data_IF_584825075650
#
_entry.id   IF_584825075650
#
_cell.length_a   1.000
_cell.length_b   1.000
_cell.length_c   1.000
_cell.angle_alpha   90.00
_cell.angle_beta   90.00
_cell.angle_gamma   90.00
#
_symmetry.space_group_name_H-M   'P 1'
#
loop_
_entity.id
_entity.type
_entity.pdbx_description
1 polymer ?
#
# COMPACT_ATOMS: atom_id res chain seq x y z
N UNK A 1 49.01 -2.98 -50.46
CA UNK A 1 49.16 -4.07 -49.58
C UNK A 1 49.87 -3.51 -48.53
N UNK A 2 48.70 -2.92 -47.38
CA UNK A 2 49.94 -3.17 -46.13
C UNK A 2 48.53 -3.36 -45.36
N UNK A 3 48.98 -4.25 -44.51
CA UNK A 3 47.89 -4.81 -42.85
C UNK A 3 48.15 -3.56 -41.98
N UNK A 4 46.75 -3.43 -41.47
CA UNK A 4 46.78 -2.23 -40.25
C UNK A 4 46.10 -3.10 -39.42
N UNK A 5 47.01 -3.46 -38.64
CA UNK A 5 46.10 -4.40 -37.18
C UNK A 5 45.08 -3.57 -36.87
N UNK A 6 43.88 -4.18 -36.15
CA UNK A 6 42.38 -3.77 -35.91
C UNK A 6 42.51 -4.19 -34.29
N UNK A 7 43.09 -2.77 -33.41
CA UNK A 7 42.87 -3.30 -31.93
C UNK A 7 41.15 -3.63 -31.64
N UNK A 8 40.61 -4.89 -31.43
CA UNK A 8 39.37 -4.73 -30.68
C UNK A 8 39.35 -4.36 -29.32
N UNK A 9 38.70 -3.19 -28.62
CA UNK A 9 38.16 -2.65 -27.83
C UNK A 9 37.11 -3.67 -27.75
N UNK A 10 37.37 -4.00 -25.92
CA UNK A 10 36.69 -4.57 -25.15
C UNK A 10 35.63 -3.99 -24.86
N UNK A 11 34.52 -3.73 -25.08
CA UNK A 11 32.98 -3.55 -24.59
C UNK A 11 31.69 -4.50 -25.25
N UNK A 12 32.10 -5.54 -24.67
CA UNK A 12 31.08 -6.53 -24.99
C UNK A 12 30.46 -7.31 -24.26
N UNK A 13 31.48 -7.73 -22.77
CA UNK A 13 31.40 -9.49 -22.06
C UNK A 13 31.14 -8.58 -20.87
N UNK A 14 30.69 -7.88 -19.89
CA UNK A 14 30.65 -7.98 -18.46
C UNK A 14 29.09 -6.80 -17.61
N UNK A 15 28.16 -7.27 -19.00
CA UNK A 15 26.77 -6.76 -18.55
C UNK A 15 25.75 -8.41 -17.75
N UNK A 16 26.76 -8.92 -17.60
CA UNK A 16 25.93 -10.32 -16.85
C UNK A 16 25.66 -10.25 -15.33
N UNK A 17 24.75 -10.03 -14.22
CA UNK A 17 25.01 -10.25 -12.78
C UNK A 17 24.93 -9.12 -12.06
N UNK A 18 24.14 -8.53 -12.29
CA UNK A 18 23.16 -7.87 -10.90
C UNK A 18 21.57 -7.88 -10.92
N UNK A 19 21.38 -9.02 -12.01
CA UNK A 19 19.59 -8.93 -11.84
C UNK A 19 18.97 -9.93 -10.89
N UNK A 20 19.37 -10.14 -9.74
CA UNK A 20 18.63 -10.90 -8.90
C UNK A 20 18.24 -10.23 -7.52
N UNK A 21 17.50 -9.22 -7.91
CA UNK A 21 15.77 -9.17 -7.34
C UNK A 21 15.35 -7.62 -7.55
N UNK A 22 14.10 -7.56 -8.16
CA UNK A 22 13.21 -6.38 -8.37
C UNK A 22 13.15 -5.30 -6.91
N UNK A 23 13.80 -4.95 -6.87
CA UNK A 23 13.92 -3.72 -6.06
C UNK A 23 13.08 -2.66 -6.69
N UNK A 24 11.76 -2.41 -6.72
CA UNK A 24 11.30 -0.70 -7.23
C UNK A 24 11.80 0.57 -7.46
N UNK A 25 12.13 1.26 -7.55
CA UNK A 25 12.46 2.50 -7.93
C UNK A 25 10.67 3.65 -7.59
N UNK A 26 10.19 3.38 -7.86
CA UNK A 26 8.76 3.92 -7.61
C UNK A 26 7.72 3.23 -6.98
N UNK A 27 6.80 3.52 -6.42
CA UNK A 27 5.61 3.04 -6.48
C UNK A 27 4.96 2.75 -7.37
N UNK A 28 4.50 3.19 -8.05
CA UNK A 28 4.40 2.49 -9.79
C UNK A 28 4.76 1.39 -10.22
N UNK A 29 6.26 1.31 -10.41
CA UNK A 29 7.08 0.48 -10.74
C UNK A 29 6.77 -1.03 -9.77
N UNK A 30 6.65 -0.91 -8.27
CA UNK A 30 6.30 -1.54 -7.49
C UNK A 30 4.87 -2.26 -7.95
N UNK A 31 3.78 -1.29 -7.95
CA UNK A 31 2.37 -1.73 -8.36
C UNK A 31 1.75 -1.77 -7.04
N UNK A 32 0.37 -1.83 -6.96
CA UNK A 32 -0.34 -2.30 -6.33
C UNK A 32 -0.67 -3.51 -6.03
N UNK A 33 -1.21 -3.95 -4.86
CA UNK A 33 -1.24 -5.47 -4.55
C UNK A 33 -2.74 -5.79 -4.76
N UNK A 34 -3.25 -6.74 -5.53
CA UNK A 34 -4.27 -6.97 -5.67
C UNK A 34 -4.80 -8.64 -4.90
N UNK A 35 -5.91 -8.41 -4.28
CA UNK A 35 -6.36 -9.46 -3.27
C UNK A 35 -7.08 -10.67 -4.33
N UNK A 36 -6.00 -11.22 -4.99
CA UNK A 36 -6.88 -12.22 -5.86
C UNK A 36 -6.86 -13.71 -4.97
N UNK A 37 -7.82 -14.48 -5.17
CA UNK A 37 -7.84 -15.82 -3.90
C UNK A 37 -7.25 -17.42 -4.73
N UNK A 38 -6.96 -16.95 -6.04
CA UNK A 38 -6.67 -17.79 -6.77
C UNK A 38 -4.76 -18.24 -6.09
N UNK A 39 -4.45 -19.40 -5.60
CA UNK A 39 -3.45 -19.57 -4.95
C UNK A 39 -1.97 -19.00 -5.99
N UNK A 40 -1.97 -18.79 -7.17
CA UNK A 40 -0.89 -18.83 -7.95
C UNK A 40 -0.69 -16.96 -8.08
N UNK A 41 -1.98 -16.93 -8.11
CA UNK A 41 -1.79 -14.83 -7.57
C UNK A 41 -2.12 -14.34 -6.75
N UNK A 42 -1.67 -14.88 -5.73
CA UNK A 42 -1.61 -14.75 -4.13
C UNK A 42 0.01 -14.17 -4.31
N UNK A 43 -0.59 -12.36 -3.53
CA UNK A 43 0.71 -11.16 -3.26
C UNK A 43 0.44 -10.99 -5.01
N UNK A 44 0.07 -10.77 -6.07
CA UNK A 44 0.35 -10.05 -7.45
C UNK A 44 0.07 -8.85 -7.22
N UNK A 45 0.87 -8.12 -8.42
CA UNK A 45 0.72 -6.70 -7.95
C UNK A 45 0.04 -6.12 -9.07
N UNK A 46 -1.01 -5.54 -9.46
CA UNK A 46 -1.34 -4.78 -10.52
C UNK A 46 -0.55 -3.64 -10.78
N UNK A 47 -0.61 -3.00 -12.09
CA UNK A 47 0.37 -1.52 -12.25
C UNK A 47 -0.06 -1.29 -13.74
N UNK A 48 0.07 -0.11 -14.09
CA UNK A 48 0.09 0.64 -15.43
C UNK A 48 1.08 0.13 -16.41
N UNK A 49 1.24 -0.21 -17.72
CA UNK A 49 2.10 -0.36 -18.36
C UNK A 49 2.43 1.13 -19.03
N UNK A 50 3.54 1.41 -19.25
CA UNK A 50 3.94 2.97 -19.78
C UNK A 50 3.13 3.43 -21.17
N UNK A 51 2.10 2.33 -21.39
CA UNK A 51 1.24 2.35 -22.87
C UNK A 51 -0.12 2.82 -22.59
N UNK A 52 -0.69 2.63 -21.16
CA UNK A 52 -1.87 2.78 -21.12
C UNK A 52 -2.40 1.50 -20.83
N UNK A 53 -2.25 0.78 -20.98
CA UNK A 53 -2.29 -0.53 -20.82
C UNK A 53 -2.56 -0.99 -19.32
N UNK A 54 -2.58 -1.89 -18.62
CA UNK A 54 -2.22 -2.75 -17.24
C UNK A 54 -1.30 -3.96 -17.52
N UNK A 55 -0.17 -4.38 -16.20
CA UNK A 55 0.51 -5.53 -16.38
C UNK A 55 0.40 -5.92 -14.94
N UNK A 56 0.74 -7.66 -14.57
CA UNK A 56 0.34 -8.08 -13.05
C UNK A 56 2.30 -8.61 -12.74
N UNK A 57 2.39 -7.88 -11.81
CA UNK A 57 3.49 -8.50 -11.12
C UNK A 57 3.59 -9.79 -10.35
N UNK A 58 3.54 -11.00 -10.81
CA UNK A 58 3.85 -12.29 -9.96
C UNK A 58 5.11 -12.69 -9.22
N UNK A 59 5.07 -12.59 -8.04
CA UNK A 59 6.34 -13.12 -7.35
C UNK A 59 6.43 -14.41 -6.94
N UNK A 60 7.50 -15.13 -6.95
CA UNK A 60 7.81 -16.50 -6.46
C UNK A 60 7.24 -17.20 -7.51
N UNK A 61 6.34 -17.04 -8.39
CA UNK A 61 5.82 -18.07 -10.22
C UNK A 61 7.07 -19.12 -9.67
N UNK A 62 6.33 -20.46 -9.70
CA UNK A 62 6.82 -21.82 -9.73
C UNK A 62 8.24 -22.10 -8.89
N UNK A 63 8.12 -21.48 -7.25
CA UNK A 63 9.51 -21.47 -6.71
C UNK A 63 10.35 -20.81 -6.95
N UNK A 64 10.73 -20.21 -8.04
CA UNK A 64 11.51 -19.33 -8.08
C UNK A 64 12.13 -17.92 -7.43
N UNK A 65 13.19 -17.39 -7.51
CA UNK A 65 13.35 -16.02 -6.71
C UNK A 65 13.10 -14.68 -7.46
N UNK A 66 12.56 -14.92 -8.27
CA UNK A 66 12.73 -13.83 -9.52
C UNK A 66 10.91 -13.46 -9.69
N UNK A 67 10.57 -12.17 -10.36
CA UNK A 67 8.88 -11.61 -10.18
C UNK A 67 9.08 -12.07 -12.11
N UNK A 68 7.83 -12.21 -12.14
CA UNK A 68 7.02 -12.81 -13.86
C UNK A 68 6.44 -11.36 -14.00
N UNK A 69 6.21 -10.65 -15.01
CA UNK A 69 5.58 -9.67 -15.51
C UNK A 69 4.70 -10.34 -16.59
N UNK A 70 3.61 -9.68 -16.36
CA UNK A 70 2.07 -10.78 -17.37
C UNK A 70 1.57 -9.69 -17.63
N UNK A 71 1.51 -9.50 -19.19
CA UNK A 71 0.34 -8.26 -19.82
C UNK A 71 -1.14 -8.96 -18.87
N UNK A 72 -1.71 -7.57 -18.78
CA UNK A 72 -3.05 -7.72 -17.96
C UNK A 72 -4.23 -8.61 -18.72
N UNK A 73 -4.19 -8.51 -20.23
CA UNK A 73 -5.07 -9.70 -21.35
C UNK A 73 -4.49 -10.82 -21.08
N UNK A 74 -3.12 -11.07 -20.90
CA UNK A 74 -2.69 -12.43 -20.90
C UNK A 74 -3.24 -13.16 -19.63
N UNK A 75 -3.32 -12.72 -18.73
CA UNK A 75 -3.74 -13.43 -17.06
C UNK A 75 -4.49 -14.45 -17.28
N UNK A 76 -5.47 -14.34 -17.62
CA UNK A 76 -6.67 -15.42 -17.57
C UNK A 76 -6.03 -16.87 -18.83
N UNK A 77 -5.08 -16.42 -19.49
CA UNK A 77 -4.29 -17.56 -20.50
C UNK A 77 -3.83 -18.29 -19.61
N UNK A 78 -2.95 -17.93 -18.86
CA UNK A 78 -1.54 -18.31 -17.75
C UNK A 78 -2.16 -19.24 -16.72
N UNK A 79 -3.20 -18.48 -16.12
CA UNK A 79 -3.69 -18.67 -14.53
C UNK A 79 -5.59 -19.25 -14.87
N UNK A 80 -5.54 -19.97 -14.27
CA UNK A 80 -6.74 -20.76 -14.15
C UNK A 80 -7.62 -20.12 -12.77
N UNK A 81 -8.20 -19.25 -12.80
CA UNK A 81 -8.39 -17.91 -11.75
C UNK A 81 -9.86 -18.87 -11.37
N UNK A 82 -10.20 -18.25 -10.59
CA UNK A 82 -11.94 -18.26 -9.48
C UNK A 82 -12.67 -17.33 -10.31
N UNK A 83 -14.08 -18.43 -9.97
CA UNK A 83 -14.57 -17.26 -10.71
C UNK A 83 -14.94 -15.84 -9.73
N UNK A 84 -14.43 -15.61 -8.87
CA UNK A 84 -14.77 -14.44 -8.16
C UNK A 84 -13.16 -13.79 -9.08
N UNK A 85 -11.88 -14.27 -8.91
CA UNK A 85 -10.58 -13.02 -9.50
C UNK A 85 -11.17 -13.01 -10.90
N UNK A 86 -11.48 -13.98 -11.92
CA UNK A 86 -12.21 -13.50 -13.25
C UNK A 86 -13.04 -12.23 -12.96
N UNK A 87 -14.15 -11.77 -12.27
CA UNK A 87 -14.74 -10.79 -12.17
C UNK A 87 -13.79 -9.85 -11.74
N UNK A 88 -12.65 -9.65 -10.25
CA UNK A 88 -12.22 -8.58 -10.14
C UNK A 88 -11.09 -8.21 -11.17
N UNK A 89 -10.51 -9.30 -12.10
CA UNK A 89 -9.76 -8.92 -13.16
C UNK A 89 -10.66 -8.58 -14.12
N UNK A 90 -11.29 -8.28 -14.94
CA UNK A 90 -12.50 -7.73 -15.58
C UNK A 90 -12.92 -5.93 -15.28
N UNK A 91 -13.21 -5.90 -14.07
CA UNK A 91 -13.39 -4.86 -13.02
C UNK A 91 -12.26 -3.97 -13.52
N UNK A 92 -10.99 -4.37 -12.86
CA UNK A 92 -9.68 -3.83 -12.96
C UNK A 92 -9.35 -3.09 -14.15
N UNK A 93 -9.69 -4.20 -14.97
CA UNK A 93 -9.90 -3.62 -16.48
C UNK A 93 -10.39 -2.50 -17.00
N UNK A 94 -11.64 -2.85 -16.82
CA UNK A 94 -12.40 -1.65 -16.93
C UNK A 94 -12.22 -0.74 -16.67
N UNK A 95 -12.07 -0.20 -15.08
CA UNK A 95 -11.94 0.64 -14.66
C UNK A 95 -10.43 1.33 -14.68
N UNK A 96 -9.19 0.48 -14.95
CA UNK A 96 -8.02 0.50 -15.53
C UNK A 96 -7.80 1.23 -13.67
N UNK A 97 -8.00 0.62 -13.10
CA UNK A 97 -7.60 0.63 -11.90
C UNK A 97 -6.11 0.16 -11.22
N UNK A 98 -5.18 1.30 -11.22
CA UNK A 98 -3.79 1.45 -10.60
C UNK A 98 -3.59 1.52 -9.53
N UNK A 99 -4.19 1.91 -8.74
CA UNK A 99 -3.66 2.66 -7.62
C UNK A 99 -4.31 1.97 -6.16
N UNK A 100 -3.82 2.09 -4.93
CA UNK A 100 -4.53 1.33 -3.50
C UNK A 100 -6.16 1.60 -3.06
N UNK A 101 -6.13 3.21 -3.78
CA UNK A 101 -7.82 3.44 -3.67
C UNK A 101 -8.59 2.72 -4.70
N UNK A 102 -8.06 2.63 -5.79
CA UNK A 102 -8.88 2.32 -6.80
C UNK A 102 -9.01 0.88 -6.53
N UNK A 103 -8.06 -0.06 -6.37
CA UNK A 103 -7.85 -1.72 -6.23
C UNK A 103 -8.97 -2.18 -5.20
N UNK A 104 -8.86 -1.15 -3.67
CA UNK A 104 -9.81 -1.41 -2.67
C UNK A 104 -11.12 -1.00 -2.99
N UNK A 105 -11.44 -0.21 -3.29
CA UNK A 105 -12.59 0.18 -3.96
C UNK A 105 -13.37 -0.82 -5.19
N UNK A 106 -12.35 -1.12 -5.88
CA UNK A 106 -13.12 -2.53 -6.90
C UNK A 106 -12.76 -3.69 -5.56
N UNK A 107 -12.11 -4.15 -5.07
CA UNK A 107 -12.30 -5.24 -3.94
C UNK A 107 -13.50 -5.39 -3.10
N UNK A 108 -13.98 -4.28 -2.75
CA UNK A 108 -15.30 -4.03 -1.85
C UNK A 108 -16.54 -4.21 -2.87
N UNK A 109 -16.21 -3.59 -4.07
CA UNK A 109 -17.62 -4.06 -4.66
C UNK A 109 -17.45 -5.31 -5.29
N UNK A 110 -16.68 -5.78 -5.62
CA UNK A 110 -16.48 -7.25 -5.60
C UNK A 110 -16.79 -8.01 -4.19
N UNK A 111 -16.45 -8.09 -3.66
CA UNK A 111 -16.99 -8.99 -1.98
C UNK A 111 -18.46 -8.90 -2.18
N UNK A 112 -19.00 -7.56 -1.97
CA UNK A 112 -20.72 -6.98 -2.33
C UNK A 112 -20.99 -8.40 -3.66
N UNK A 113 -20.95 -8.76 -4.10
CA UNK A 113 -21.51 -9.24 -5.38
C UNK A 113 -21.31 -10.69 -4.76
N UNK A 114 -21.15 -11.21 -3.76
CA UNK A 114 -21.15 -12.34 -2.59
C UNK A 114 -20.54 -13.55 -3.79
N UNK A 115 -19.86 -13.39 -4.57
CA UNK A 115 -18.87 -14.55 -5.44
C UNK A 115 -17.60 -15.40 -4.03
N UNK A 116 -17.51 -14.62 -3.09
CA UNK A 116 -16.93 -15.49 -2.18
C UNK A 116 -17.39 -15.29 -0.87
N UNK A 117 -18.99 -15.79 -0.97
CA UNK A 117 -19.73 -16.11 0.05
C UNK A 117 -19.99 -15.15 0.95
N UNK A 118 -21.01 -15.26 2.11
CA UNK A 118 -21.16 -14.24 3.27
C UNK A 118 -20.90 -13.38 3.84
N UNK A 119 -19.67 -14.16 4.38
CA UNK A 119 -18.99 -13.75 5.29
C UNK A 119 -18.07 -12.35 4.60
N UNK A 120 -17.47 -12.47 3.58
CA UNK A 120 -17.11 -11.67 2.80
C UNK A 120 -17.48 -10.48 2.48
N UNK A 121 -19.39 -10.46 2.42
CA UNK A 121 -20.06 -9.39 1.88
C UNK A 121 -20.05 -8.48 3.49
N UNK A 122 -19.82 -9.24 4.59
CA UNK A 122 -20.83 -8.97 5.82
C UNK A 122 -18.95 -7.95 6.23
N UNK A 123 -18.13 -8.64 5.92
CA UNK A 123 -16.61 -7.46 5.81
C UNK A 123 -16.42 -6.92 4.85
N UNK A 124 -17.15 -6.15 4.08
CA UNK A 124 -17.25 -5.85 2.99
C UNK A 124 -17.99 -4.40 3.60
N UNK A 125 -19.76 -4.81 3.76
CA UNK A 125 -20.10 -3.28 4.06
C UNK A 125 -20.42 -2.86 5.55
N UNK A 126 -19.31 -3.84 6.20
CA UNK A 126 -18.58 -3.13 7.51
C UNK A 126 -17.66 -1.62 7.28
N UNK A 127 -16.28 -2.72 6.54
CA UNK A 127 -15.38 -1.83 5.92
C UNK A 127 -15.85 -0.27 5.22
N UNK A 128 -17.01 -0.63 4.25
CA UNK A 128 -17.43 0.79 3.65
C UNK A 128 -18.49 1.80 4.77
N UNK A 129 -18.64 0.62 5.69
CA UNK A 129 -19.67 1.57 6.81
C UNK A 129 -18.62 2.46 7.76
N UNK A 130 -17.70 1.40 7.97
CA UNK A 130 -16.68 2.13 9.16
C UNK A 130 -16.29 3.75 7.81
N UNK A 131 -15.62 3.14 6.44
CA UNK A 131 -15.34 4.47 5.52
C UNK A 131 -16.00 5.71 6.01
N UNK A 132 -16.92 5.51 5.67
CA UNK A 132 -18.03 7.18 5.85
C UNK A 132 -18.30 7.19 6.92
N UNK A 133 -18.37 6.64 7.90
CA UNK A 133 -18.15 7.02 9.21
C UNK A 133 -17.10 8.00 9.30
N UNK A 134 -15.90 7.18 8.94
CA UNK A 134 -14.09 7.84 8.97
C UNK A 134 -14.28 9.09 8.61
N UNK A 135 -15.05 9.56 7.38
CA UNK A 135 -15.24 10.18 6.41
C UNK A 135 -16.17 11.68 7.13
N UNK A 136 -17.35 11.13 7.57
CA UNK A 136 -18.27 12.31 8.68
C UNK A 136 -17.50 12.93 9.02
N UNK A 137 -17.01 12.07 10.59
CA UNK A 137 -16.24 12.50 11.87
C UNK A 137 -14.99 13.13 11.01
N UNK A 138 -14.04 12.89 9.93
CA UNK A 138 -12.89 13.65 10.14
C UNK A 138 -13.84 15.59 9.13
N UNK A 139 -15.06 15.24 8.79
CA UNK A 139 -14.98 16.46 8.36
C UNK A 139 -15.80 17.68 9.35
N UNK A 140 -16.05 16.62 10.49
CA UNK A 140 -16.88 17.17 11.71
C UNK A 140 -15.46 17.52 12.13
N UNK A 141 -14.27 17.18 12.63
CA UNK A 141 -13.33 17.49 13.61
C UNK A 141 -12.43 18.48 12.68
N UNK A 142 -12.39 18.45 10.97
CA UNK A 142 -11.83 19.57 10.42
C UNK A 142 -12.57 20.66 10.38
N UNK A 143 -14.04 21.03 10.42
CA UNK A 143 -14.81 22.12 10.31
C UNK A 143 -14.97 22.72 11.69
N UNK A 144 -14.72 21.84 13.04
CA UNK A 144 -14.68 22.86 14.25
C UNK A 144 -12.98 22.75 14.15
N UNK A 145 -12.18 22.59 13.70
CA UNK A 145 -10.92 23.35 14.04
C UNK A 145 -10.91 24.06 13.33
N UNK A 146 -11.40 24.65 11.97
CA UNK A 146 -11.48 25.63 11.42
C UNK A 146 -11.93 26.64 12.21
N UNK A 147 -13.24 26.74 13.06
CA UNK A 147 -13.96 27.10 13.61
C UNK A 147 -13.33 28.09 14.44
N UNK A 148 -12.77 26.83 15.71
CA UNK A 148 -11.99 27.09 17.16
C UNK A 148 -10.64 27.98 16.56
N UNK A 149 -9.88 27.57 15.81
CA UNK A 149 -8.71 28.52 15.20
C UNK A 149 -8.47 29.50 14.38
N UNK A 150 -9.94 29.71 13.75
CA UNK A 150 -9.83 31.16 12.92
C UNK A 150 -10.98 32.11 13.31
N UNK A 151 -12.46 31.43 13.82
CA UNK A 151 -13.26 32.81 14.17
C UNK A 151 -12.62 33.33 15.44
N UNK A 152 -12.98 34.71 14.98
CA UNK A 152 -12.69 35.57 16.23
C UNK A 152 -13.64 35.83 17.39
N UNK A 153 -14.51 35.00 17.35
CA UNK A 153 -15.56 34.42 18.34
C UNK A 153 -15.06 33.58 19.05
N UNK A 154 -15.10 33.09 20.82
CA UNK A 154 -14.92 32.17 21.00
C UNK A 154 -16.95 30.83 20.80
N UNK A 155 -16.54 30.48 19.88
CA UNK A 155 -17.98 29.48 19.72
C UNK A 155 -16.96 28.11 19.53
N UNK A 156 -17.90 27.48 20.90
CA UNK A 156 -18.13 25.80 20.97
C UNK A 156 -19.60 25.32 19.97
N UNK A 157 -18.89 24.94 18.86
CA UNK A 157 -20.25 24.05 18.38
C UNK A 157 -20.26 22.75 18.58
N UNK A 158 -21.46 22.51 19.46
CA UNK A 158 -21.88 20.92 19.33
C UNK A 158 -22.53 20.40 18.28
N UNK A 159 -22.42 19.08 18.45
CA UNK A 159 -23.26 18.13 17.85
C UNK A 159 -24.44 18.07 17.11
N UNK A 160 -24.98 18.83 18.57
CA UNK A 160 -26.81 18.92 18.71
C UNK A 160 -27.02 20.31 17.93
N UNK A 161 -26.28 21.30 18.62
CA UNK A 161 -26.05 22.66 17.31
C UNK A 161 -26.09 22.59 16.00
N UNK A 162 -25.06 21.75 15.28
CA UNK A 162 -24.93 21.93 13.74
C UNK A 162 -25.99 21.18 13.33
N UNK A 163 -26.89 20.20 13.85
CA UNK A 163 -28.27 19.67 13.12
C UNK A 163 -29.30 20.33 12.88
N UNK A 164 -29.31 21.54 13.59
CA UNK A 164 -30.13 22.72 14.26
C UNK A 164 -30.50 23.64 13.07
N UNK A 165 -31.37 23.96 12.69
CA UNK A 165 -31.36 25.05 11.23
C UNK A 165 -30.45 26.49 11.68
N UNK A 166 -31.06 27.01 12.95
CA UNK A 166 -30.34 27.95 14.00
C UNK A 166 -29.15 27.66 14.00
N UNK A 167 -28.36 26.84 14.84
CA UNK A 167 -26.83 26.14 14.74
C UNK A 167 -26.39 26.60 13.04
N UNK A 168 -26.69 25.81 12.08
CA UNK A 168 -26.25 25.89 10.57
C UNK A 168 -26.46 27.45 10.15
N UNK A 169 -27.36 28.66 10.62
CA UNK A 169 -27.27 29.24 10.36
C UNK A 169 -25.94 30.35 10.74
N UNK A 170 -26.01 30.26 12.49
CA UNK A 170 -24.30 30.82 12.84
C UNK A 170 -23.30 30.15 12.24
N UNK A 171 -23.32 29.10 12.26
CA UNK A 171 -21.81 28.39 11.59
C UNK A 171 -21.79 29.02 10.11
N UNK A 172 -22.26 29.27 9.23
CA UNK A 172 -22.79 29.84 8.01
C UNK A 172 -21.74 31.18 8.37
N UNK A 173 -22.51 32.00 9.34
CA UNK A 173 -22.12 33.77 9.56
C UNK A 173 -20.88 33.18 9.93
N UNK A 174 -20.57 32.69 11.19
CA UNK A 174 -18.75 32.58 11.11
C UNK A 174 -17.96 32.15 10.03
N UNK A 175 -18.21 31.12 9.28
CA UNK A 175 -17.58 31.06 7.90
C UNK A 175 -17.68 31.99 6.63
N UNK A 176 -18.78 33.13 6.91
CA UNK A 176 -18.14 34.07 5.94
C UNK A 176 -17.83 34.53 6.10
N UNK A 177 -17.29 35.02 7.91
CA UNK A 177 -16.25 35.45 8.56
C UNK A 177 -15.14 35.20 8.18
N UNK A 178 -14.65 34.01 8.23
CA UNK A 178 -13.53 33.33 7.80
C UNK A 178 -12.90 33.90 6.66
N UNK A 179 -13.99 33.50 5.68
CA UNK A 179 -13.82 33.41 4.22
C UNK A 179 -13.65 35.39 4.08
N UNK A 180 -14.02 36.01 4.66
CA UNK A 180 -13.59 37.43 4.21
C UNK A 180 -12.04 38.02 4.85
N UNK A 181 -11.54 37.15 5.67
CA UNK A 181 -10.59 37.20 6.94
C UNK A 181 -9.50 36.37 5.86
N UNK A 182 -9.40 35.64 5.26
CA UNK A 182 -8.70 34.71 4.25
C UNK A 182 -8.78 35.93 3.11
N UNK A 183 -9.74 36.17 2.75
CA UNK A 183 -10.13 36.79 1.25
C UNK A 183 -10.19 36.03 0.61
N UNK A 184 -11.25 35.09 0.46
CA UNK A 184 -12.06 34.17 -0.42
C UNK A 184 -13.51 33.81 -0.45
N UNK A 185 -13.85 33.24 -1.14
CA UNK A 185 -15.40 33.63 -1.55
C UNK A 185 -16.01 32.25 -0.51
N UNK A 186 -16.83 32.44 0.86
CA UNK A 186 -17.25 31.76 1.10
C UNK A 186 -17.92 30.00 0.32
N UNK A 187 -17.97 30.03 -0.42
CA UNK A 187 -18.65 28.63 -1.25
C UNK A 187 -16.92 28.20 -1.82
N UNK A 188 -15.96 28.90 -2.04
CA UNK A 188 -14.99 28.54 -1.87
C UNK A 188 -14.36 27.76 -1.06
N UNK A 189 -14.17 28.51 0.09
CA UNK A 189 -14.12 27.89 1.39
C UNK A 189 -14.31 26.69 2.09
N UNK A 190 -16.01 26.91 1.36
CA UNK A 190 -16.94 25.22 1.89
C UNK A 190 -15.92 24.05 0.87
N UNK A 191 -16.34 24.53 -0.15
CA UNK A 191 -15.70 23.18 -1.16
C UNK A 191 -14.66 23.13 -0.49
N UNK A 192 -13.56 23.67 -0.75
CA UNK A 192 -12.28 23.23 0.00
C UNK A 192 -12.27 22.96 1.34
N UNK A 193 -12.61 22.99 2.39
CA UNK A 193 -12.85 21.98 3.40
C UNK A 193 -13.65 20.42 2.93
N UNK A 194 -14.27 20.91 2.25
CA UNK A 194 -15.15 19.69 1.79
C UNK A 194 -14.15 18.73 1.15
N UNK A 195 -13.59 19.14 -0.25
CA UNK A 195 -12.75 18.08 -0.64
C UNK A 195 -10.72 17.80 0.43
N UNK A 196 -11.20 18.63 1.17
CA UNK A 196 -9.70 18.42 1.87
C UNK A 196 -10.35 17.48 3.08
N UNK A 197 -11.39 17.42 3.74
CA UNK A 197 -12.07 16.42 4.50
C UNK A 197 -12.27 14.81 3.76
N UNK A 198 -12.68 14.50 2.80
CA UNK A 198 -12.71 13.41 1.81
C UNK A 198 -11.18 13.25 1.52
N UNK A 199 -10.42 13.90 1.64
CA UNK A 199 -9.06 13.43 1.03
C UNK A 199 -8.44 12.78 2.02
N UNK A 200 -8.24 13.78 2.90
CA UNK A 200 -7.55 13.20 4.41
C UNK A 200 -8.63 11.97 5.27
N UNK A 201 -9.77 11.70 5.24
CA UNK A 201 -10.75 10.46 5.60
C UNK A 201 -10.47 9.65 5.75
N UNK A 202 -9.09 8.76 5.08
CA UNK A 202 -8.62 7.62 5.57
C UNK A 202 -7.18 7.97 6.77
N UNK A 203 -6.71 8.94 7.31
CA UNK A 203 -6.09 9.48 8.15
C UNK A 203 -6.26 10.01 9.29
N UNK A 204 -7.66 10.51 9.21
CA UNK A 204 -8.37 11.56 10.13
C UNK A 204 -7.42 13.43 10.11
N UNK A 205 -7.97 13.52 10.82
CA UNK A 205 -7.00 14.78 11.94
C UNK A 205 -6.23 14.67 13.10
N UNK A 206 -5.59 14.79 13.33
CA UNK A 206 -4.78 13.85 14.67
C UNK A 206 -5.59 14.35 16.38
N UNK A 207 -6.43 15.45 16.04
CA UNK A 207 -7.21 16.02 16.86
C UNK A 207 -8.61 14.74 17.72
N UNK A 208 -8.31 13.79 16.40
CA UNK A 208 -9.73 12.48 16.73
C UNK A 208 -9.26 11.79 17.89
N UNK A 209 -10.65 11.47 18.18
CA UNK A 209 -9.88 10.31 19.67
C UNK A 209 -10.26 8.76 19.47
N UNK A 210 -10.67 8.50 17.49
CA UNK A 210 -10.24 7.46 17.05
C UNK A 210 -9.33 7.40 15.71
N UNK A 211 -8.60 6.66 15.77
CA UNK A 211 -7.66 6.22 14.28
C UNK A 211 -8.65 5.80 13.02
N UNK A 212 -8.22 6.51 12.36
CA UNK A 212 -8.85 6.22 10.79
C UNK A 212 -7.59 5.30 10.41
N UNK A 213 -7.91 4.21 9.52
CA UNK A 213 -7.76 3.78 8.74
C UNK A 213 -6.16 3.18 8.66
N UNK A 214 -5.27 4.34 7.79
CA UNK A 214 -4.01 4.45 7.88
C UNK A 214 -3.40 4.80 9.07
N UNK A 215 -3.52 5.70 9.46
CA UNK A 215 -2.99 5.75 10.72
C UNK A 215 -3.32 4.54 11.99
N UNK A 216 -4.28 3.83 11.78
CA UNK A 216 -4.35 2.53 12.82
C UNK A 216 -3.47 1.28 11.95
N UNK A 217 -3.15 1.00 10.21
CA UNK A 217 -2.40 0.60 9.70
C UNK A 217 -1.09 0.81 10.14
N UNK A 218 -0.53 1.80 10.64
CA UNK A 218 0.33 2.61 11.05
C UNK A 218 0.87 2.05 12.39
N UNK A 219 -0.36 2.00 13.37
CA UNK A 219 -0.12 1.23 14.61
C UNK A 219 0.13 -0.35 14.35
N UNK A 220 -0.48 -0.73 13.80
CA UNK A 220 -0.40 -2.11 13.74
C UNK A 220 1.14 -2.67 12.91
N UNK A 221 1.32 -2.18 12.32
CA UNK A 221 2.64 -2.35 11.67
C UNK A 221 3.90 -2.00 12.57
N UNK A 222 3.70 -0.80 13.11
CA UNK A 222 4.72 -0.74 14.22
C UNK A 222 4.50 -2.22 15.36
N UNK A 223 3.21 -2.89 15.74
CA UNK A 223 3.22 -3.68 16.53
C UNK A 223 3.45 -5.08 16.19
N UNK A 224 3.42 -5.54 14.99
CA UNK A 224 3.88 -5.97 13.94
C UNK A 224 5.18 -6.31 13.82
N UNK A 225 5.76 -5.20 14.08
CA UNK A 225 7.63 -5.27 13.38
C UNK A 225 8.05 -5.64 14.71
N UNK A 226 7.19 -5.49 16.83
CA UNK A 226 7.68 -5.55 17.65
C UNK A 226 7.86 -6.54 18.29
N UNK A 227 6.60 -7.34 17.50
CA UNK A 227 6.53 -8.84 17.85
C UNK A 227 7.51 -9.93 16.76
N UNK A 228 7.59 -9.54 15.35
CA UNK A 228 8.09 -10.23 14.65
C UNK A 228 9.54 -10.03 15.00
N UNK A 229 10.27 -9.00 15.76
CA UNK A 229 11.40 -8.70 16.41
C UNK A 229 11.64 -9.79 17.96
N UNK A 230 11.09 -9.63 18.77
CA UNK A 230 11.02 -10.39 19.28
C UNK A 230 10.85 -11.90 19.50
N UNK A 231 10.07 -12.41 18.26
CA UNK A 231 9.94 -13.60 17.81
C UNK A 231 11.26 -14.22 17.65
N UNK A 232 11.95 -13.69 16.16
CA UNK A 232 13.19 -13.69 16.13
C UNK A 232 14.71 -13.78 17.02
N UNK A 233 14.30 -13.02 18.24
CA UNK A 233 15.59 -13.08 19.04
C UNK A 233 15.30 -14.25 20.04
N UNK A 234 13.81 -14.34 20.16
CA UNK A 234 13.75 -16.01 21.32
C UNK A 234 14.01 -16.68 20.93
N UNK A 235 13.36 -17.23 19.25
CA UNK A 235 13.63 -18.23 18.36
C UNK A 235 15.05 -18.86 17.49
N UNK A 236 14.79 -20.10 18.13
CA UNK A 236 16.34 -20.89 16.94
C UNK A 236 15.97 -20.98 15.83
N UNK A 237 14.72 -20.88 15.67
CA UNK A 237 13.82 -21.00 14.01
C UNK A 237 14.29 -20.51 13.08
N UNK A 238 14.83 -19.22 13.34
CA UNK A 238 15.43 -18.49 12.53
C UNK A 238 16.87 -18.18 12.19
N UNK A 239 17.96 -19.22 11.65
CA UNK A 239 19.40 -19.22 11.24
C UNK A 239 19.46 -18.42 10.50
N UNK A 240 18.52 -17.81 9.27
CA UNK A 240 18.84 -16.79 8.16
C UNK A 240 18.42 -15.48 8.40
N UNK A 241 18.01 -14.99 9.61
CA UNK A 241 17.33 -13.56 10.42
C UNK A 241 16.64 -13.34 9.40
N UNK A 242 15.70 -13.79 8.64
CA UNK A 242 14.47 -13.41 8.33
C UNK A 242 13.41 -12.84 8.87
N UNK A 243 13.61 -12.73 9.95
CA UNK A 243 12.67 -11.80 11.01
C UNK A 243 13.08 -10.70 11.08
N UNK A 244 14.32 -10.54 11.44
CA UNK A 244 15.01 -9.10 11.36
C UNK A 244 14.80 -8.05 10.03
N UNK A 245 14.81 -9.10 8.86
CA UNK A 245 14.71 -8.74 7.72
C UNK A 245 13.35 -7.85 7.41
N UNK A 246 12.38 -8.55 8.08
CA UNK A 246 10.85 -8.14 7.97
C UNK A 246 11.00 -6.86 8.50
N UNK A 247 11.56 -6.60 9.63
CA UNK A 247 11.48 -6.13 11.27
C UNK A 247 12.14 -4.41 10.33
N UNK A 248 12.88 -4.87 9.11
CA UNK A 248 13.98 -3.64 8.90
C UNK A 248 12.61 -3.08 8.30
N UNK A 249 12.64 -3.66 7.17
CA UNK A 249 11.69 -3.23 6.52
C UNK A 249 10.20 -2.81 6.93
N UNK A 250 9.87 -3.36 7.45
CA UNK A 250 8.32 -2.38 8.37
C UNK A 250 9.20 -1.40 9.24
N UNK A 251 10.37 -0.80 9.52
CA UNK A 251 11.11 -0.03 10.64
C UNK A 251 11.13 1.26 9.36
N UNK A 252 11.68 0.98 7.45
CA UNK A 252 11.60 2.08 7.36
C UNK A 252 10.24 2.52 6.85
N UNK A 253 9.15 1.58 6.27
CA UNK A 253 8.31 2.25 6.12
C UNK A 253 7.65 2.89 7.22
N UNK A 254 7.61 2.48 8.45
CA UNK A 254 7.25 3.35 9.37
C UNK A 254 8.07 4.92 9.54
N UNK A 255 9.26 4.55 9.37
CA UNK A 255 9.88 5.91 9.34
C UNK A 255 9.63 7.11 8.17
N UNK A 256 9.34 6.26 7.07
CA UNK A 256 8.98 7.40 5.98
C UNK A 256 7.41 7.68 5.88
N UNK A 257 6.72 6.66 6.82
CA UNK A 257 4.98 7.18 6.60
C UNK A 257 4.74 8.40 7.29
N UNK A 258 5.48 8.10 8.66
CA UNK A 258 6.03 9.19 10.24
C UNK A 258 6.14 10.40 9.46
N UNK A 259 6.97 10.45 8.40
CA UNK A 259 7.53 11.95 8.12
C UNK A 259 6.10 12.06 7.14
N UNK A 260 5.46 11.39 6.29
CA UNK A 260 4.79 11.95 5.39
C UNK A 260 3.00 11.83 6.40
N UNK A 261 3.10 11.48 7.05
CA UNK A 261 1.76 11.56 8.13
C UNK A 261 1.99 13.18 8.91
N UNK A 262 3.26 13.38 8.98
CA UNK A 262 3.77 14.49 9.79
C UNK A 262 3.76 15.85 9.15
N UNK A 263 4.13 16.13 7.72
CA UNK A 263 3.57 17.11 6.92
C UNK A 263 1.72 17.08 6.52
N UNK A 264 0.91 15.78 6.56
CA UNK A 264 -0.31 15.83 6.48
C UNK A 264 -0.53 16.50 7.46
N UNK A 265 -0.37 16.61 8.73
CA UNK A 265 -0.71 17.02 9.63
C UNK A 265 -0.49 18.62 10.30
N UNK A 266 0.93 19.10 9.53
CA UNK A 266 1.38 20.60 9.71
C UNK A 266 0.39 21.21 9.00
N UNK A 267 -0.01 21.32 8.11
CA UNK A 267 -0.98 21.49 7.19
C UNK A 267 -2.44 21.87 7.82
N UNK A 268 -2.94 20.61 8.89
CA UNK A 268 -3.74 21.05 9.58
C UNK A 268 -3.61 21.38 10.80
N UNK A 269 -2.30 21.73 11.28
CA UNK A 269 -1.89 22.83 12.52
C UNK A 269 -1.98 24.69 12.15
N UNK A 270 -1.66 24.32 10.43
CA UNK A 270 -2.12 25.76 9.96
C UNK A 270 -2.96 26.25 8.98
N UNK A 271 -4.13 25.95 9.55
CA UNK A 271 -5.50 26.02 8.51
C UNK A 271 -5.19 27.09 7.95
N UNK A 272 -4.98 28.28 8.92
CA UNK A 272 -4.99 29.79 7.99
C UNK A 272 -4.08 29.98 6.59
N UNK A 273 -2.95 29.46 6.67
CA UNK A 273 -2.37 29.04 5.39
C UNK A 273 -2.60 28.21 4.64
N UNK A 274 -2.92 27.28 4.97
CA UNK A 274 -3.82 25.76 4.09
C UNK A 274 -4.79 26.68 3.55
N UNK A 275 -5.87 27.12 4.32
CA UNK A 275 -7.46 27.58 3.54
C UNK A 275 -7.12 29.10 2.65
N UNK A 276 -5.67 29.71 2.94
CA UNK A 276 -5.76 30.88 2.07
C UNK A 276 -4.79 30.36 0.49
N UNK A 277 -4.10 29.14 0.49
CA UNK A 277 -3.23 28.78 -0.02
C UNK A 277 -3.71 27.84 -1.01
N UNK A 278 -4.84 27.16 -0.59
CA UNK A 278 -5.37 26.13 -0.93
C UNK A 278 -5.09 25.23 -2.42
N UNK A 279 -4.75 26.47 -3.48
CA UNK A 279 -4.27 25.90 -4.82
C UNK A 279 -3.18 24.84 -4.81
N UNK A 280 -2.37 25.53 -3.93
CA UNK A 280 -1.09 24.86 -3.62
C UNK A 280 -0.93 23.81 -2.79
N UNK A 281 -1.54 23.84 -1.81
CA UNK A 281 -1.36 23.40 -0.29
C UNK A 281 -2.58 22.04 -0.30
N UNK A 282 -3.91 22.04 -1.22
CA UNK A 282 -4.61 21.15 -2.09
C UNK A 282 -3.74 20.11 -2.19
N UNK A 283 -2.87 20.17 -3.35
CA UNK A 283 -2.45 19.56 -3.85
C UNK A 283 -1.32 18.57 -3.28
N UNK A 284 -0.67 19.72 -2.73
CA UNK A 284 0.24 18.70 -1.72
C UNK A 284 0.16 17.73 -0.74
N UNK A 285 -1.30 17.86 -0.12
CA UNK A 285 -1.95 17.28 0.59
C UNK A 285 -2.34 15.77 0.28
N UNK A 286 -2.81 16.27 -1.43
CA UNK A 286 -3.36 14.88 -2.13
C UNK A 286 -1.98 13.92 -2.11
N UNK A 287 -1.07 14.42 -2.97
CA UNK A 287 0.10 13.58 -2.80
C UNK A 287 0.75 12.99 -1.94
N UNK A 288 0.66 14.00 -0.47
CA UNK A 288 0.97 13.37 0.74
C UNK A 288 0.13 12.17 0.91
N UNK A 289 -1.13 12.06 1.02
CA UNK A 289 -2.18 11.01 1.22
C UNK A 289 -1.84 9.62 -0.15
N UNK A 290 -2.21 9.88 -1.76
CA UNK A 290 -1.51 9.25 -2.23
C UNK A 290 -0.27 8.83 -2.36
N UNK A 291 0.83 8.78 -1.82
CA UNK A 291 1.78 8.74 -0.99
C UNK A 291 1.83 7.33 0.27
N UNK A 292 1.17 8.13 1.49
CA UNK A 292 0.91 6.81 2.13
C UNK A 292 0.19 6.00 2.12
N UNK A 293 -0.72 5.93 1.26
CA UNK A 293 -1.58 5.57 1.11
C UNK A 293 -1.11 4.13 -0.15
N UNK A 294 -0.04 4.34 -1.06
CA UNK A 294 1.30 3.59 -1.80
C UNK A 294 2.26 3.13 -0.48
N UNK A 295 2.75 3.82 0.44
CA UNK A 295 3.34 3.14 1.18
C UNK A 295 2.86 1.80 2.33
N UNK A 296 1.92 2.10 2.31
CA UNK A 296 1.23 1.14 3.13
C UNK A 296 0.54 -0.24 2.62
N UNK A 297 0.39 -0.06 1.31
CA UNK A 297 -0.08 -0.95 0.56
C UNK A 297 0.40 -2.36 0.62
N UNK A 298 -0.75 -3.22 0.62
CA UNK A 298 -0.13 -4.84 0.91
C UNK A 298 0.63 -5.26 3.01
N UNK A 299 0.61 -4.25 3.21
CA UNK A 299 1.03 -4.36 4.93
C UNK A 299 0.00 -5.02 5.86
N UNK A 300 -1.63 -4.71 5.53
CA UNK A 300 -2.48 -5.33 5.93
C UNK A 300 -2.64 -6.80 5.91
N UNK A 301 -1.98 -7.41 4.89
CA UNK A 301 -1.92 -8.99 4.41
C UNK A 301 -0.87 -9.39 4.69
N UNK A 302 0.36 -8.83 5.09
CA UNK A 302 1.33 -9.16 5.41
C UNK A 302 1.32 -9.68 7.24
N UNK A 303 0.28 -8.46 7.83
CA UNK A 303 0.20 -8.50 9.16
C UNK A 303 -0.56 -9.61 9.92
N UNK A 304 -1.68 -9.80 8.87
CA UNK A 304 -2.96 -11.00 8.79
C UNK A 304 -1.97 -12.19 8.83
N UNK A 305 -1.12 -12.48 7.91
CA UNK A 305 -0.39 -13.65 7.85
C UNK A 305 -0.12 -14.36 9.27
N UNK A 306 0.97 -13.03 9.44
CA UNK A 306 1.37 -13.38 10.82
C UNK A 306 0.44 -13.73 11.80
N UNK A 307 -0.33 -12.67 12.27
CA UNK A 307 -1.68 -12.80 13.53
C UNK A 307 -1.89 -14.08 13.32
N UNK A 308 -2.50 -14.80 12.00
CA UNK A 308 -3.04 -16.06 12.01
C UNK A 308 -2.16 -17.01 12.57
N UNK A 309 -0.82 -16.93 12.72
CA UNK A 309 -0.14 -18.15 13.44
C UNK A 309 0.63 -17.32 14.57
N UNK A 310 0.32 -16.32 15.31
CA UNK A 310 0.97 -16.19 16.51
C UNK A 310 0.93 -17.06 17.08
N UNK A 311 -0.25 -17.83 17.59
CA UNK A 311 -0.71 -18.75 18.76
C UNK A 311 -0.32 -20.47 18.55
N UNK A 312 -0.12 -20.15 16.80
CA UNK A 312 0.01 -21.59 16.12
C UNK A 312 1.44 -22.44 16.36
N UNK A 313 1.98 -23.35 15.85
CA UNK A 313 2.55 -24.26 16.07
C UNK A 313 4.20 -23.49 15.66
N UNK A 314 5.65 -23.89 16.05
CA UNK A 314 6.45 -23.12 15.42
C UNK A 314 6.87 -23.51 13.97
N UNK A 315 5.92 -24.69 13.22
CA UNK A 315 6.90 -25.01 11.60
C UNK A 315 5.93 -23.70 10.61
N UNK A 316 4.40 -23.77 11.66
CA UNK A 316 3.06 -22.55 11.00
C UNK A 316 4.19 -21.59 10.82
N UNK A 317 4.53 -20.92 12.34
CA UNK A 317 5.08 -19.73 11.88
C UNK A 317 6.71 -19.61 10.77
N UNK A 318 7.35 -20.25 10.80
CA UNK A 318 8.56 -20.91 9.75
C UNK A 318 7.50 -20.34 8.34
N UNK A 319 6.93 -21.36 8.04
CA UNK A 319 6.19 -21.34 6.72
C UNK A 319 5.29 -19.87 6.71
N UNK A 320 4.90 -19.54 7.02
CA UNK A 320 4.16 -18.10 7.12
C UNK A 320 5.37 -16.62 7.06
N UNK A 321 6.33 -16.74 7.89
CA UNK A 321 7.62 -15.77 7.81
C UNK A 321 8.48 -16.25 6.41
N UNK A 322 8.12 -17.09 5.82
CA UNK A 322 9.25 -17.66 4.20
C UNK A 322 8.13 -17.08 3.19
N UNK A 323 6.86 -16.73 3.31
CA UNK A 323 5.35 -16.39 2.44
C UNK A 323 6.06 -14.63 2.71
N UNK A 324 5.83 -14.76 3.94
CA UNK A 324 6.15 -12.68 4.15
C UNK A 324 7.28 -12.32 3.69
N UNK A 325 8.29 -12.95 3.46
CA UNK A 325 9.45 -12.57 3.08
C UNK A 325 9.24 -12.54 1.36
N UNK A 326 8.20 -13.51 0.84
CA UNK A 326 8.28 -12.96 -0.61
C UNK A 326 7.30 -12.37 -1.06
N UNK A 327 6.29 -11.49 -0.38
CA UNK A 327 5.63 -10.98 -0.89
C UNK A 327 6.00 -9.85 -0.04
N UNK A 328 7.02 -9.17 0.68
CA UNK A 328 7.14 -7.76 1.85
C UNK A 328 6.96 -6.73 0.63
N UNK A 329 6.03 -5.62 1.30
CA UNK A 329 5.76 -4.29 0.57
C UNK A 329 7.08 -3.66 0.59
N UNK A 330 8.25 -3.94 -0.14
CA UNK A 330 9.51 -2.75 -0.39
C UNK A 330 9.04 -1.75 -0.52
N UNK A 331 10.03 -0.38 0.52
CA UNK A 331 9.80 1.10 0.14
C UNK A 331 10.67 0.85 -1.12
N UNK A 332 10.37 1.93 -2.12
CA UNK A 332 10.67 1.77 -3.52
C UNK A 332 12.12 2.66 -3.20
N UNK A 333 13.38 2.99 -3.88
CA UNK A 333 14.48 3.23 -3.56
C UNK A 333 14.25 5.27 -3.24
N UNK A 334 14.06 5.54 -4.49
CA UNK A 334 13.67 7.10 -4.35
C UNK A 334 12.70 7.24 -3.11
N UNK A 335 12.35 6.68 -2.35
CA UNK A 335 11.67 7.42 -1.01
C UNK A 335 12.55 7.47 0.22
N UNK A 336 13.73 6.33 -0.17
CA UNK A 336 14.83 6.36 0.58
C UNK A 336 16.13 7.20 0.63
N UNK A 337 16.04 7.70 -0.81
CA UNK A 337 17.06 8.61 -1.07
C UNK A 337 16.76 10.13 -0.60
N UNK A 338 15.30 10.18 -0.62
CA UNK A 338 14.54 11.38 -0.17
C UNK A 338 14.94 11.44 1.44
N UNK A 339 14.83 10.58 2.03
CA UNK A 339 15.30 10.46 3.63
C UNK A 339 16.94 10.82 4.36
N UNK A 340 17.78 11.17 3.41
CA UNK A 340 19.14 10.94 3.54
C UNK A 340 19.75 10.94 4.88
N UNK A 341 20.45 9.85 5.04
CA UNK A 341 20.82 9.63 6.40
C UNK A 341 21.65 8.21 6.26
N UNK A 342 22.30 7.59 7.72
CA UNK A 342 22.87 6.33 8.04
C UNK A 342 21.86 5.58 7.53
N UNK A 343 20.78 5.36 7.66
CA UNK A 343 20.17 4.25 7.67
C UNK A 343 19.94 3.47 6.07
N UNK A 344 20.03 4.35 4.73
CA UNK A 344 20.45 3.49 3.88
C UNK A 344 21.63 2.56 4.00
N UNK A 345 22.90 3.44 4.80
CA UNK A 345 23.90 2.39 4.50
C UNK A 345 23.54 1.23 4.98
N UNK A 346 23.08 1.19 6.36
CA UNK A 346 22.33 0.01 7.54
C UNK A 346 21.73 -0.87 6.74
N UNK A 347 20.68 -0.21 5.83
CA UNK A 347 19.83 -1.08 4.99
C UNK A 347 20.67 -1.74 4.26
N UNK A 348 21.47 -0.81 3.11
CA UNK A 348 21.76 -1.97 1.98
C UNK A 348 22.80 -2.98 2.52
N UNK A 349 23.38 -2.27 3.56
CA UNK A 349 24.33 -3.83 4.02
C UNK A 349 23.53 -4.55 4.97
N UNK A 350 22.62 -4.65 5.93
CA UNK A 350 21.70 -5.51 6.08
C UNK A 350 20.85 -6.55 4.76
N UNK A 351 20.52 -5.90 3.35
CA UNK A 351 20.31 -6.42 2.61
C UNK A 351 21.43 -6.97 1.67
N UNK A 352 22.57 -6.46 2.21
CA UNK A 352 23.47 -7.22 1.28
C UNK A 352 23.97 -8.39 1.78
N UNK A 353 24.23 -8.48 3.08
CA UNK A 353 24.09 -9.62 4.23
C UNK A 353 23.01 -11.20 4.19
N UNK A 354 21.82 -10.18 3.45
CA UNK A 354 20.37 -11.52 3.09
C UNK A 354 20.42 -11.76 1.84
N UNK A 355 21.50 -10.81 0.56
CA UNK A 355 21.17 -11.26 -0.67
C UNK A 355 22.12 -12.68 -0.39
N UNK A 356 22.98 -12.77 -0.01
CA UNK A 356 23.82 -14.06 0.13
C UNK A 356 23.05 -15.60 0.28
N UNK A 357 22.21 -15.47 1.96
CA UNK A 357 21.65 -16.93 2.24
C UNK A 357 20.50 -17.27 0.84
N UNK A 358 20.05 -16.29 0.65
CA UNK A 358 19.09 -16.42 -0.86
C UNK A 358 19.96 -16.82 -1.91
N UNK A 359 20.93 -16.36 -2.24
CA UNK A 359 22.38 -16.55 -3.11
C UNK A 359 22.41 -18.29 -3.05
N UNK A 360 22.64 -18.71 -2.06
CA UNK A 360 22.85 -20.13 -2.20
C UNK A 360 21.62 -21.26 -2.25
N UNK A 361 20.28 -20.76 -2.39
CA UNK A 361 19.16 -21.43 -3.08
C UNK A 361 19.55 -21.28 -4.92
N UNK A 362 20.60 -20.68 -5.76
CA UNK A 362 20.46 -20.89 -6.75
C UNK A 362 21.29 -21.93 -7.57
N UNK A 363 20.94 -22.74 -7.32
CA UNK A 363 21.43 -24.21 -8.07
C UNK A 363 20.81 -24.37 -9.14
N UNK A 364 19.58 -23.60 -9.52
CA UNK A 364 18.92 -22.89 -11.06
C UNK A 364 19.35 -23.77 -12.14
N UNK A 365 18.93 -24.80 -12.42
CA UNK A 365 18.37 -25.03 -14.28
C UNK A 365 17.39 -24.83 -14.39
N UNK A 366 17.25 -24.38 -15.54
CA UNK A 366 15.83 -23.56 -15.86
C UNK A 366 15.04 -25.39 -16.69
N UNK A 367 14.06 -25.63 -15.54
CA UNK A 367 13.83 -26.87 -15.32
C UNK A 367 12.68 -27.70 -16.17
N UNK A 368 12.79 -28.27 -17.35
CA UNK A 368 12.14 -29.05 -18.21
C UNK A 368 10.89 -29.54 -17.17
N UNK A 369 11.12 -29.62 -16.06
CA UNK A 369 10.19 -30.23 -14.54
C UNK A 369 8.90 -29.42 -14.40
N UNK A 370 9.68 -27.69 -14.96
CA UNK A 370 8.96 -26.95 -14.14
C UNK A 370 7.49 -26.69 -15.16
N UNK A 371 8.01 -27.64 -16.58
CA UNK A 371 6.78 -27.28 -17.61
C UNK A 371 5.94 -28.91 -17.59
N UNK A 372 6.62 -29.95 -16.89
CA UNK A 372 5.75 -31.15 -16.64
C UNK A 372 5.18 -31.28 -15.65
N UNK A 373 5.42 -29.88 -14.45
CA UNK A 373 4.46 -30.25 -13.35
C UNK A 373 3.61 -29.64 -13.41
N UNK A 374 3.61 -28.08 -14.39
CA UNK A 374 2.48 -27.37 -14.13
C UNK A 374 1.38 -28.26 -15.17
N UNK A 375 1.59 -29.21 -16.20
CA UNK A 375 0.89 -30.05 -16.73
C UNK A 375 0.55 -31.17 -15.76
N UNK A 376 1.30 -31.77 -14.83
CA UNK A 376 0.50 -32.67 -13.65
C UNK A 376 -0.24 -32.09 -12.74
N UNK A 377 -0.22 -30.96 -12.39
CA UNK A 377 -1.26 -30.12 -11.37
C UNK A 377 -2.25 -29.94 -12.47
N UNK A 378 -2.15 -29.68 -13.83
CA UNK A 378 -3.21 -30.01 -14.87
C UNK A 378 -4.13 -30.62 -14.45
N UNK A 379 -3.80 -32.23 -14.24
CA UNK A 379 -3.93 -33.13 -14.57
C UNK A 379 -4.96 -33.41 -13.15
N UNK A 380 -3.88 -33.69 -12.39
CA UNK A 380 -4.60 -33.35 -10.80
C UNK A 380 -5.48 -32.93 -10.54
N UNK A 381 -6.00 -31.60 -10.68
CA UNK A 381 -6.85 -31.00 -10.67
C UNK A 381 -8.42 -31.36 -11.69
N UNK A 382 -7.65 -32.02 -12.49
CA UNK A 382 -9.07 -32.62 -13.67
C UNK A 382 -9.33 -33.89 -13.08
N UNK A 383 -8.50 -34.35 -12.39
CA UNK A 383 -9.21 -35.76 -11.66
C UNK A 383 -9.67 -35.84 -10.28
N UNK A 384 -10.21 -34.38 -9.24
CA UNK A 384 -10.52 -34.22 -8.42
C UNK A 384 -12.32 -33.44 -8.65
N UNK A 385 -12.43 -33.44 -10.26
CA UNK A 385 -13.13 -33.05 -10.50
C UNK A 385 -14.55 -33.44 -11.41
N UNK A 386 -14.17 -34.23 -11.15
CA UNK A 386 -15.50 -35.31 -12.08
C UNK A 386 -15.46 -36.64 -10.88
#
# INVERSE_FOLDING_TARGET
MTQTTHSATKDGEAAGHLNTRYWPATFEERGVVVPFTTPMLAFARARSNGNGGLEVIVPGLSGSSGVYIIGWSGVREVFRMSVHDRAFHDMIETRKAATPREIRRCAHEIAMTGLSGPDAIDAAERAVEQEENERLLTNYYLVNSVVKSLAKTDVKLSVAELSSTTGQKKVRGIMAGIASDLRVSSEQLYADIEKWSDMIAPVGVASMPHECRLRRLMTRLKAFRMNITAWGRNSNADPDGLAFLVADVALLTLDVGRDVLGEIDDHANDLQTALAKWSTVGPEIADGMNRISWLLDGWDHVIGLWEEVLDGALHEQKDALEEIVRMLPLVPTKELDAQQGKAWGDLENAMRKFVKPLQNWQSGHTDIELQLRIERRRAEAMSEAG
#
